data_IF_069430393027
#
_entry.id   IF_069430393027
#
_cell.length_a   1.000
_cell.length_b   1.000
_cell.length_c   1.000
_cell.angle_alpha   90.00
_cell.angle_beta   90.00
_cell.angle_gamma   90.00
#
_symmetry.space_group_name_H-M   'P 1'
#
loop_
_entity.id
_entity.type
_entity.pdbx_description
1 polymer ?
#
# COMPACT_ATOMS: atom_id res chain seq x y z
N UNK A 1 -24.73 -32.95 10.47
CA UNK A 1 -23.27 -32.22 10.01
C UNK A 1 -22.98 -31.50 8.97
N UNK A 2 -23.52 -30.55 8.85
CA UNK A 2 -23.81 -30.36 7.23
C UNK A 2 -22.88 -28.41 7.35
N UNK A 3 -22.29 -28.19 8.33
CA UNK A 3 -21.82 -27.18 8.34
C UNK A 3 -20.30 -26.80 8.15
N UNK A 4 -19.40 -27.84 8.24
CA UNK A 4 -18.32 -28.32 7.85
C UNK A 4 -18.39 -28.44 5.96
N UNK A 5 -18.84 -29.19 5.68
CA UNK A 5 -19.23 -29.26 3.72
C UNK A 5 -19.57 -27.68 3.25
N UNK A 6 -20.89 -27.41 3.76
CA UNK A 6 -21.09 -26.04 3.26
C UNK A 6 -19.51 -24.90 3.49
N UNK A 7 -18.93 -24.94 4.44
CA UNK A 7 -17.71 -24.41 4.53
C UNK A 7 -16.18 -24.85 3.47
N UNK A 8 -16.58 -26.25 3.56
CA UNK A 8 -15.65 -26.62 2.49
C UNK A 8 -16.13 -26.20 0.56
N UNK A 9 -17.23 -26.18 0.62
CA UNK A 9 -17.75 -25.60 -0.43
C UNK A 9 -17.16 -23.95 -0.78
N UNK A 10 -18.19 -23.32 -0.18
CA UNK A 10 -17.67 -22.12 -0.19
C UNK A 10 -16.38 -21.52 -0.17
N UNK A 11 -15.37 -21.99 0.25
CA UNK A 11 -13.59 -22.16 -0.28
C UNK A 11 -13.43 -22.66 -1.27
N UNK A 12 -14.04 -23.53 -1.82
CA UNK A 12 -13.68 -24.05 -3.02
C UNK A 12 -14.35 -23.10 -3.85
N UNK A 13 -15.78 -22.41 -3.99
CA UNK A 13 -16.25 -21.38 -4.94
C UNK A 13 -15.44 -20.16 -5.12
N UNK A 14 -14.55 -19.83 -3.80
CA UNK A 14 -14.41 -18.70 -3.48
C UNK A 14 -12.97 -18.68 -4.27
N UNK A 15 -12.16 -20.26 -4.19
CA UNK A 15 -10.78 -19.93 -4.86
C UNK A 15 -10.95 -20.18 -6.78
N UNK A 16 -12.22 -20.86 -6.86
CA UNK A 16 -12.79 -20.39 -8.56
C UNK A 16 -12.73 -19.50 -9.02
N UNK A 17 -13.47 -18.44 -7.97
CA UNK A 17 -13.49 -16.74 -8.38
C UNK A 17 -12.07 -16.22 -8.67
N UNK A 18 -11.20 -16.44 -7.43
CA UNK A 18 -10.15 -15.56 -7.31
C UNK A 18 -9.20 -16.19 -8.68
N UNK A 19 -9.86 -17.22 -9.00
CA UNK A 19 -8.67 -17.65 -10.45
C UNK A 19 -9.28 -16.45 -11.42
N UNK A 20 -10.39 -16.19 -11.46
CA UNK A 20 -10.50 -14.96 -12.86
C UNK A 20 -10.42 -14.00 -12.68
N UNK A 21 -9.99 -13.77 -11.29
CA UNK A 21 -9.34 -12.53 -11.57
C UNK A 21 -8.19 -11.78 -12.19
N UNK A 22 -8.20 -10.84 -12.99
CA UNK A 22 -6.97 -10.19 -13.99
C UNK A 22 -5.66 -9.79 -13.16
N UNK A 23 -5.23 -10.49 -12.59
CA UNK A 23 -4.02 -10.55 -12.18
C UNK A 23 -3.19 -9.16 -12.73
N UNK A 24 -2.24 -7.96 -11.97
CA UNK A 24 -1.29 -7.27 -12.76
C UNK A 24 -0.10 -8.12 -13.60
N UNK A 25 0.09 -7.98 -14.49
CA UNK A 25 1.36 -8.74 -15.14
C UNK A 25 2.60 -8.55 -14.37
N UNK A 26 3.51 -9.20 -14.28
CA UNK A 26 5.01 -8.97 -13.37
C UNK A 26 5.29 -8.03 -13.21
N UNK A 27 5.42 -6.93 -14.61
CA UNK A 27 5.79 -5.97 -15.25
C UNK A 27 5.18 -5.00 -14.88
N UNK A 28 3.59 -4.87 -14.52
CA UNK A 28 2.70 -3.90 -14.18
C UNK A 28 3.07 -3.91 -12.40
N UNK A 29 3.15 -5.00 -11.66
CA UNK A 29 3.40 -5.28 -10.81
C UNK A 29 4.63 -4.37 -10.33
N UNK A 30 5.86 -4.36 -11.11
CA UNK A 30 7.20 -3.66 -10.80
C UNK A 30 7.34 -2.17 -10.68
N UNK A 31 6.30 -1.83 -12.00
CA UNK A 31 5.63 -0.44 -12.02
C UNK A 31 5.29 0.26 -11.11
N UNK A 32 4.38 -0.03 -10.96
CA UNK A 32 3.41 0.38 -9.61
C UNK A 32 4.25 0.39 -8.06
N UNK A 33 4.80 -0.78 -8.34
CA UNK A 33 5.98 -0.54 -6.68
C UNK A 33 6.85 0.89 -6.87
N UNK A 34 7.72 0.82 -8.27
CA UNK A 34 8.39 1.63 -8.26
C UNK A 34 7.94 3.22 -8.45
N UNK A 35 6.93 3.44 -8.71
CA UNK A 35 5.77 4.41 -8.92
C UNK A 35 5.55 4.52 -7.37
N UNK A 36 4.77 3.70 -6.28
CA UNK A 36 4.94 3.96 -4.71
C UNK A 36 6.03 4.01 -4.46
N UNK A 37 7.35 3.57 -4.17
CA UNK A 37 8.36 4.09 -3.83
C UNK A 37 8.67 5.52 -3.91
N UNK A 38 8.79 5.79 -5.54
CA UNK A 38 8.95 7.56 -5.83
C UNK A 38 8.34 8.21 -5.30
N UNK A 39 7.11 8.10 -4.93
CA UNK A 39 6.04 8.93 -4.53
C UNK A 39 6.08 8.98 -2.82
N UNK A 40 6.43 7.92 -2.28
CA UNK A 40 6.65 7.94 -0.68
C UNK A 40 8.17 8.76 -0.23
N UNK A 41 8.73 8.55 -1.65
CA UNK A 41 10.61 9.03 -1.47
C UNK A 41 9.98 10.81 -1.46
N UNK A 42 9.02 11.17 -2.39
CA UNK A 42 8.94 12.65 -3.04
C UNK A 42 8.31 13.06 -1.17
N UNK A 43 7.10 12.49 -1.24
CA UNK A 43 6.26 12.85 0.40
C UNK A 43 7.25 13.12 1.61
N UNK A 44 8.51 12.04 1.66
CA UNK A 44 9.07 11.74 2.89
C UNK A 44 10.31 13.18 2.92
N UNK A 45 10.67 13.28 1.50
CA UNK A 45 11.63 14.62 1.48
C UNK A 45 10.74 15.98 1.50
N UNK A 46 9.52 16.39 1.03
CA UNK A 46 8.91 17.19 1.29
C UNK A 46 8.31 17.53 2.73
N UNK A 47 7.70 16.47 3.32
CA UNK A 47 7.88 16.33 5.27
C UNK A 47 9.11 16.60 5.41
N UNK A 48 10.17 16.03 5.46
CA UNK A 48 11.70 16.39 5.93
C UNK A 48 12.09 17.81 5.65
N UNK A 49 11.41 18.41 4.61
CA UNK A 49 12.28 19.73 4.47
C UNK A 49 11.37 20.72 5.49
N UNK A 50 10.07 20.77 5.33
CA UNK A 50 9.36 21.16 6.25
C UNK A 50 9.44 21.51 7.72
N UNK A 51 9.84 20.29 8.28
CA UNK A 51 9.79 19.67 9.87
C UNK A 51 11.73 20.72 9.53
N UNK A 52 12.17 20.60 9.12
CA UNK A 52 13.74 21.51 9.58
C UNK A 52 12.88 22.99 9.22
N UNK A 53 12.75 23.74 8.20
CA UNK A 53 12.03 24.75 8.18
C UNK A 53 11.40 25.04 9.40
N UNK A 54 10.39 24.45 10.14
CA UNK A 54 9.61 24.72 11.12
C UNK A 54 10.42 24.84 12.44
N UNK A 55 11.23 23.06 12.51
CA UNK A 55 12.49 23.67 13.86
C UNK A 55 13.16 25.02 13.78
N UNK A 56 13.80 25.12 12.89
CA UNK A 56 14.59 26.35 12.58
C UNK A 56 13.97 27.77 12.73
N UNK A 57 12.73 27.52 12.64
CA UNK A 57 11.86 28.64 12.70
C UNK A 57 11.04 29.20 14.32
N UNK A 58 10.98 28.05 14.42
CA UNK A 58 10.50 27.46 15.69
C UNK A 58 11.79 27.86 17.27
N UNK A 59 12.57 27.51 16.75
CA UNK A 59 13.92 28.03 17.34
C UNK A 59 14.42 29.67 17.39
N UNK A 60 14.24 30.13 16.13
CA UNK A 60 14.79 31.31 16.39
C UNK A 60 13.15 32.39 17.20
N UNK A 61 11.79 32.22 16.92
CA UNK A 61 10.58 33.05 17.21
C UNK A 61 10.60 32.48 18.93
N UNK A 62 10.43 31.23 19.28
CA UNK A 62 10.31 31.07 20.61
C UNK A 62 10.67 30.63 21.60
N UNK A 63 12.07 30.10 21.55
CA UNK A 63 13.22 29.15 22.50
C UNK A 63 13.60 30.64 22.24
#
# INVERSE_FOLDING_TARGET
>A
MDFFQKLADYLKLTKLEVKNVNWPTRRETVRFTLLVIAVSAGVAAYLGLLDFIFINLLERFVL
#
